data_IF_863886440753
#
_entry.id   IF_863886440753
#
_cell.length_a   1.000
_cell.length_b   1.000
_cell.length_c   1.000
_cell.angle_alpha   90.00
_cell.angle_beta   90.00
_cell.angle_gamma   90.00
#
_symmetry.space_group_name_H-M   'P 1'
#
loop_
_entity.id
_entity.type
_entity.pdbx_description
1 polymer ?
#
# COMPACT_ATOMS: atom_id res chain seq x y z
N UNK A 1 -6.99 -0.67 5.99
CA UNK A 1 -6.39 -0.73 4.56
C UNK A 1 -5.36 0.19 4.30
N UNK A 2 -4.40 -0.05 3.82
CA UNK A 2 -3.44 0.87 2.99
C UNK A 2 -3.95 1.36 1.73
N UNK A 3 -3.99 2.85 1.21
CA UNK A 3 -3.56 3.61 -0.26
C UNK A 3 -1.93 3.42 -0.65
N UNK A 4 -1.55 2.93 -1.32
CA UNK A 4 0.15 3.33 -1.72
C UNK A 4 -0.53 4.31 -3.15
N UNK A 5 0.97 5.46 -3.32
CA UNK A 5 1.17 5.64 -4.41
C UNK A 5 2.23 5.65 -5.16
N UNK A 6 2.74 5.20 -5.70
CA UNK A 6 4.18 4.33 -6.02
C UNK A 6 4.35 5.55 -7.65
N UNK A 7 5.80 6.17 -7.33
CA UNK A 7 6.35 6.88 -7.96
C UNK A 7 6.78 5.84 -9.28
N UNK A 8 7.24 6.36 -10.59
CA UNK A 8 7.00 5.51 -11.84
C UNK A 8 8.53 4.56 -11.49
N UNK A 9 9.61 4.78 -10.63
CA UNK A 9 10.78 4.11 -10.54
C UNK A 9 10.44 2.65 -9.94
N UNK A 10 9.56 2.93 -9.37
CA UNK A 10 9.30 1.64 -8.13
C UNK A 10 7.96 0.57 -8.61
N UNK A 11 7.50 0.96 -10.11
CA UNK A 11 6.83 -0.23 -10.87
C UNK A 11 7.34 -1.50 -11.70
N UNK A 12 9.03 -1.25 -11.35
CA UNK A 12 9.86 -1.96 -11.58
C UNK A 12 10.32 -3.43 -11.03
N UNK A 13 10.04 -3.38 -9.73
CA UNK A 13 10.03 -4.17 -8.61
C UNK A 13 9.06 -4.89 -8.34
N UNK A 14 9.50 -6.34 -7.95
CA UNK A 14 8.53 -7.15 -7.52
C UNK A 14 8.11 -6.91 -6.05
N UNK A 15 7.51 -5.65 -6.00
CA UNK A 15 6.90 -4.90 -4.49
C UNK A 15 6.63 -6.02 -3.43
N UNK A 16 5.31 -6.68 -4.02
CA UNK A 16 4.23 -7.20 -3.23
C UNK A 16 4.78 -8.94 -3.10
N UNK A 17 5.30 -9.11 -3.78
CA UNK A 17 5.92 -10.61 -4.04
C UNK A 17 7.18 -10.50 -2.75
N UNK A 18 8.07 -9.26 -2.84
CA UNK A 18 8.89 -9.29 -1.70
C UNK A 18 7.61 -8.78 -0.32
N UNK A 19 6.55 -8.26 0.24
CA UNK A 19 5.70 -8.27 1.39
C UNK A 19 5.65 -9.19 2.01
N UNK A 20 4.85 -10.09 1.35
CA UNK A 20 5.00 -11.63 1.70
C UNK A 20 5.92 -12.34 2.41
N UNK A 21 7.25 -12.13 1.05
CA UNK A 21 8.62 -13.25 1.68
C UNK A 21 9.06 -12.56 2.82
N UNK A 22 8.97 -11.37 2.99
CA UNK A 22 10.20 -10.59 3.99
C UNK A 22 9.26 -9.88 5.06
N UNK A 23 8.15 -10.41 4.79
CA UNK A 23 7.05 -9.55 6.50
C UNK A 23 5.73 -10.46 6.46
N UNK A 24 5.96 -11.81 5.69
CA UNK A 24 5.02 -12.45 6.67
C UNK A 24 3.45 -12.07 6.80
N UNK A 25 3.53 -11.61 5.77
CA UNK A 25 1.95 -10.27 5.66
C UNK A 25 1.65 -11.10 3.95
N UNK A 26 -0.05 -11.57 3.98
CA UNK A 26 -0.44 -11.43 2.77
C UNK A 26 -1.19 -10.56 2.25
N UNK A 27 -0.79 -9.72 0.88
CA UNK A 27 -1.29 -8.50 0.68
C UNK A 27 -2.74 -9.09 0.04
N UNK A 28 -4.10 -8.25 -0.12
CA UNK A 28 -4.72 -8.57 -0.95
C UNK A 28 -5.32 -7.16 -1.49
N UNK A 29 -5.24 -6.79 -2.80
CA UNK A 29 -5.37 -5.75 -3.85
C UNK A 29 -7.35 -5.80 -3.99
N UNK A 30 -7.55 -4.77 -3.60
CA UNK A 30 -8.70 -4.05 -3.62
C UNK A 30 -8.96 -3.24 -4.70
N UNK A 31 -8.11 -2.52 -5.12
CA UNK A 31 -8.06 -1.55 -6.43
C UNK A 31 -6.71 -0.89 -7.01
N UNK A 32 -6.08 -1.04 -8.27
CA UNK A 32 -4.74 -0.74 -8.29
C UNK A 32 -5.18 0.16 -9.57
N UNK A 33 -4.28 1.12 -10.49
CA UNK A 33 -4.66 2.07 -11.32
C UNK A 33 -2.95 2.04 -11.86
N UNK A 34 -2.32 1.74 -12.57
CA UNK A 34 -0.90 1.62 -12.98
C UNK A 34 -1.09 2.43 -14.62
N UNK A 35 -0.42 3.53 -14.72
CA UNK A 35 0.44 4.21 -15.71
C UNK A 35 1.95 4.41 -15.61
N UNK A 36 1.97 4.73 -16.91
CA UNK A 36 3.36 5.11 -17.31
C UNK A 36 4.45 5.73 -16.02
N UNK A 37 3.92 6.81 -15.95
CA UNK A 37 4.44 7.50 -15.11
C UNK A 37 4.13 7.43 -13.26
N UNK A 38 2.85 7.08 -13.35
CA UNK A 38 2.37 6.97 -11.82
C UNK A 38 1.37 5.95 -11.68
N UNK A 39 1.35 4.94 -10.39
CA UNK A 39 0.17 4.35 -10.02
C UNK A 39 -0.36 4.36 -8.91
N UNK A 40 -1.54 3.87 -8.31
CA UNK A 40 -2.06 3.74 -6.69
C UNK A 40 -2.18 2.19 -6.71
N UNK A 41 -2.40 1.43 -5.47
CA UNK A 41 -2.75 0.67 -5.01
C UNK A 41 -3.60 0.77 -3.74
N UNK A 42 -4.54 -0.09 -3.48
CA UNK A 42 -5.31 -0.56 -2.38
C UNK A 42 -5.21 -1.83 -1.88
N UNK A 43 -4.38 -1.73 -0.50
CA UNK A 43 -4.34 -2.99 -0.13
C UNK A 43 -5.05 -2.93 1.20
N UNK A 44 -5.58 -4.51 1.29
CA UNK A 44 -5.80 -5.16 2.69
C UNK A 44 -4.46 -5.45 3.27
N UNK A 45 -3.63 -5.80 3.54
CA UNK A 45 -2.93 -6.70 4.58
C UNK A 45 -3.71 -7.85 5.55
N UNK A 46 -3.12 -8.72 5.67
CA UNK A 46 -3.62 -9.83 6.61
C UNK A 46 -2.25 -10.12 7.64
N UNK A 47 -1.74 -10.05 8.30
CA UNK A 47 -0.74 -10.63 9.35
C UNK A 47 -0.81 -9.80 10.39
N UNK A 48 0.52 -10.30 11.54
CA UNK A 48 0.15 -9.60 12.94
C UNK A 48 0.69 -8.27 12.56
N UNK A 49 -0.03 -7.19 13.40
CA UNK A 49 0.13 -5.78 13.17
C UNK A 49 1.18 -4.98 13.62
N UNK A 50 2.28 -5.71 13.91
CA UNK A 50 3.82 -5.60 14.16
C UNK A 50 4.47 -5.70 13.12
N UNK A 51 3.98 -6.82 12.04
CA UNK A 51 4.71 -6.81 10.61
C UNK A 51 4.18 -5.92 10.13
N UNK A 52 2.34 -5.64 9.85
CA UNK A 52 1.87 -4.80 9.13
C UNK A 52 2.46 -3.60 9.10
N UNK A 53 3.17 -2.60 10.29
CA UNK A 53 3.80 -1.50 10.56
C UNK A 53 4.84 -2.05 10.17
N UNK A 54 6.08 -2.63 9.75
CA UNK A 54 7.23 -2.86 9.28
C UNK A 54 6.98 -2.59 7.98
N UNK A 55 6.03 -3.44 7.05
CA UNK A 55 5.75 -3.10 6.07
C UNK A 55 5.53 -1.41 5.44
N UNK A 56 4.43 -1.47 6.23
CA UNK A 56 3.89 0.62 6.34
C UNK A 56 5.99 1.09 5.72
N UNK A 57 6.09 1.11 7.23
CA UNK A 57 7.37 1.72 7.43
C UNK A 57 8.57 1.29 6.19
N UNK A 58 8.84 0.25 5.68
CA UNK A 58 9.27 -0.48 4.28
C UNK A 58 9.02 0.47 3.42
N UNK A 59 7.31 0.78 3.05
CA UNK A 59 7.11 0.69 1.74
C UNK A 59 7.65 2.22 1.77
N UNK A 60 7.04 3.31 2.78
CA UNK A 60 7.77 4.85 3.42
C UNK A 60 8.88 4.73 2.94
N UNK A 61 9.77 4.02 3.64
CA UNK A 61 11.49 4.06 3.28
C UNK A 61 11.85 4.04 1.62
N UNK A 62 10.88 3.18 0.80
CA UNK A 62 11.22 2.87 -0.62
C UNK A 62 10.58 4.19 -1.37
N UNK A 63 10.34 5.28 -0.59
CA UNK A 63 9.75 6.59 -1.59
C UNK A 63 8.08 6.59 -1.86
N UNK A 64 7.27 5.41 -1.42
CA UNK A 64 5.73 4.52 -1.75
C UNK A 64 4.90 5.79 -0.76
N UNK A 65 4.09 6.67 -1.03
CA UNK A 65 3.38 7.49 -0.31
C UNK A 65 2.23 6.69 -0.19
N UNK A 66 1.91 6.26 1.84
CA UNK A 66 1.37 5.39 2.76
C UNK A 66 -0.08 6.24 3.15
N UNK A 67 -1.08 6.07 2.71
CA UNK A 67 -2.19 6.48 3.02
C UNK A 67 -2.84 5.15 3.95
N UNK A 68 -3.22 5.40 5.50
CA UNK A 68 -3.87 4.58 6.77
C UNK A 68 -5.10 5.14 6.54
N UNK A 69 -6.40 3.79 6.08
CA UNK A 69 -7.22 3.97 6.33
C UNK A 69 -8.21 2.76 7.30
N UNK A 70 -8.43 3.27 8.58
CA UNK A 70 -9.04 2.23 9.54
C UNK A 70 -10.13 2.18 9.19
N UNK A 71 -11.00 1.06 9.65
CA UNK A 71 -12.08 0.20 9.44
C UNK A 71 -12.87 1.30 10.04
N UNK A 72 -13.80 2.34 9.97
CA UNK A 72 -14.18 3.34 10.49
C UNK A 72 -14.12 5.02 9.60
N UNK A 73 -13.28 4.84 9.20
CA UNK A 73 -13.07 6.08 8.45
C UNK A 73 -13.71 6.18 6.88
N UNK A 74 -14.93 6.10 6.98
CA UNK A 74 -15.84 6.70 5.92
C UNK A 74 -15.65 8.48 5.93
N UNK A 75 -14.89 8.06 4.57
CA UNK A 75 -14.28 9.42 4.00
C UNK A 75 -15.67 10.14 3.39
N UNK A 76 -16.02 11.02 4.09
CA UNK A 76 -17.05 11.95 4.03
C UNK A 76 -16.08 13.21 2.73
N UNK A 77 -16.08 12.74 1.99
CA UNK A 77 -15.52 13.88 0.42
C UNK A 77 -17.07 15.02 0.68
N UNK A 78 -16.46 15.99 1.38
CA UNK A 78 -17.32 17.19 1.07
C UNK A 78 -16.69 17.83 -0.39
N UNK A 79 -17.30 17.71 -1.15
CA UNK A 79 -17.57 18.44 -2.61
C UNK A 79 -17.65 19.19 -2.04
N UNK A 80 -16.40 20.77 -1.89
CA UNK A 80 -16.18 21.66 -2.07
C UNK A 80 -15.89 22.28 -3.72
#
# INVERSE_FOLDING_TARGET
>A
MIRCTFPAMILQEPLLYNLGRDFHVVPNIRGAEIGDDRGWMDLELEGDQGEIDRVVEYLRSRGVEVDVHHPGDSGTSVAG
#
